data_IF_215608537006
#
_entry.id   IF_215608537006
#
_cell.length_a   1.000
_cell.length_b   1.000
_cell.length_c   1.000
_cell.angle_alpha   90.00
_cell.angle_beta   90.00
_cell.angle_gamma   90.00
#
_symmetry.space_group_name_H-M   'P 1'
#
loop_
_entity.id
_entity.type
_entity.pdbx_description
1 polymer ?
#
# COMPACT_ATOMS: atom_id res chain seq x y z
N UNK A 1 -32.01 -9.57 -5.27
CA UNK A 1 -31.15 -9.88 -3.68
C UNK A 1 -30.24 -8.72 -3.67
N UNK A 2 -30.84 -7.77 -2.78
CA UNK A 2 -29.91 -6.88 -2.25
C UNK A 2 -29.18 -7.38 -1.44
N UNK A 3 -27.28 -7.24 -1.43
CA UNK A 3 -26.56 -7.58 -0.84
C UNK A 3 -26.69 -6.56 0.23
N UNK A 4 -27.42 -6.78 1.54
CA UNK A 4 -27.21 -6.35 2.72
C UNK A 4 -25.74 -6.45 3.53
N UNK A 5 -25.09 -5.53 3.77
CA UNK A 5 -23.39 -5.54 4.69
C UNK A 5 -22.76 -4.80 4.56
N UNK A 6 -22.48 -3.97 3.40
CA UNK A 6 -21.73 -2.97 3.46
C UNK A 6 -21.74 -1.60 4.38
N UNK A 7 -21.86 -1.72 5.68
CA UNK A 7 -21.63 -1.02 6.75
C UNK A 7 -20.30 -0.72 6.59
N UNK A 8 -19.85 0.27 5.80
CA UNK A 8 -18.59 0.78 5.30
C UNK A 8 -18.19 1.33 6.34
N UNK A 9 -17.35 1.05 7.64
CA UNK A 9 -16.72 1.54 8.39
C UNK A 9 -15.68 2.36 7.41
N UNK A 10 -15.58 4.05 7.52
CA UNK A 10 -14.91 5.17 6.94
C UNK A 10 -13.35 4.91 7.58
N UNK A 11 -12.98 4.42 6.95
CA UNK A 11 -11.24 4.09 7.11
C UNK A 11 -11.02 5.02 6.56
N UNK A 12 -10.60 6.19 7.28
CA UNK A 12 -9.83 7.04 6.59
C UNK A 12 -8.40 6.66 6.74
N UNK A 13 -7.65 6.87 5.60
CA UNK A 13 -6.33 6.53 5.38
C UNK A 13 -5.25 7.34 6.22
N UNK A 14 -4.16 6.53 6.53
CA UNK A 14 -3.69 6.37 8.17
C UNK A 14 -2.80 7.99 7.25
N UNK A 15 -2.19 8.95 7.99
CA UNK A 15 -1.19 9.78 7.46
C UNK A 15 0.31 9.03 7.78
N UNK A 16 0.93 9.13 7.34
CA UNK A 16 2.38 8.94 7.50
C UNK A 16 3.22 8.84 9.03
N UNK A 17 2.36 9.58 9.83
CA UNK A 17 3.08 9.41 11.49
C UNK A 17 1.85 7.74 11.91
N UNK A 18 0.90 7.90 11.61
CA UNK A 18 0.20 6.96 11.78
C UNK A 18 0.98 5.72 11.34
N UNK A 19 1.16 5.33 10.19
CA UNK A 19 1.66 4.30 9.29
C UNK A 19 3.05 4.06 9.93
N UNK A 20 3.66 4.86 10.40
CA UNK A 20 4.72 4.83 10.97
C UNK A 20 4.82 3.85 12.79
N UNK A 21 3.89 4.32 13.55
CA UNK A 21 3.46 3.95 14.98
C UNK A 21 2.63 2.49 14.28
N UNK A 22 2.08 2.41 13.41
CA UNK A 22 1.34 1.25 13.25
C UNK A 22 2.00 0.02 13.08
N UNK A 23 2.90 0.42 12.01
CA UNK A 23 4.58 -0.57 11.62
C UNK A 23 5.05 -0.88 12.30
N UNK A 24 5.99 -0.46 13.39
CA UNK A 24 6.64 -0.17 14.44
C UNK A 24 6.02 -1.23 15.49
N UNK A 25 4.15 -0.72 16.14
CA UNK A 25 3.73 -1.70 16.84
C UNK A 25 3.40 -2.74 16.61
N UNK A 26 3.21 -3.23 15.27
CA UNK A 26 2.93 -4.79 14.97
C UNK A 26 4.15 -5.08 14.83
N UNK A 27 5.36 -4.79 14.33
CA UNK A 27 6.65 -5.20 14.43
C UNK A 27 7.15 -5.52 15.80
N UNK A 28 6.58 -5.02 17.00
CA UNK A 28 7.22 -5.36 18.32
C UNK A 28 8.42 -4.62 18.58
N UNK A 29 8.45 -2.95 17.73
CA UNK A 29 10.20 -2.61 17.88
C UNK A 29 9.82 -1.24 18.75
N UNK A 30 10.92 -1.04 19.09
CA UNK A 30 10.84 0.58 20.52
C UNK A 30 11.24 1.48 19.10
N UNK A 31 11.28 3.18 18.87
CA UNK A 31 11.56 3.77 18.29
C UNK A 31 12.92 4.09 18.49
N UNK A 32 13.58 3.47 19.47
CA UNK A 32 15.39 3.49 19.50
C UNK A 32 15.80 2.02 18.06
N UNK A 33 14.73 1.27 18.27
CA UNK A 33 15.29 0.17 17.27
C UNK A 33 15.54 0.64 16.34
N UNK A 34 13.72 0.92 15.22
CA UNK A 34 13.33 1.56 14.20
C UNK A 34 14.73 2.55 13.67
N UNK A 35 15.05 3.32 14.47
CA UNK A 35 15.87 4.50 14.74
C UNK A 35 17.33 4.07 14.15
N UNK A 36 17.93 2.73 14.76
CA UNK A 36 18.99 2.26 14.80
C UNK A 36 19.20 1.97 13.29
N UNK A 37 17.85 0.83 13.17
CA UNK A 37 17.83 -0.04 11.68
C UNK A 37 17.89 1.20 10.82
N UNK A 38 17.33 2.39 10.72
CA UNK A 38 17.01 3.83 9.75
C UNK A 38 18.26 4.30 9.85
N UNK A 39 19.47 4.33 10.48
CA UNK A 39 21.04 5.07 10.89
C UNK A 39 20.39 6.42 10.95
N UNK A 40 19.51 6.98 12.45
CA UNK A 40 18.87 7.94 12.16
C UNK A 40 18.96 8.09 13.98
N UNK A 41 18.64 9.56 14.49
CA UNK A 41 18.53 9.50 16.25
C UNK A 41 17.28 9.40 16.28
N UNK A 42 17.13 8.62 17.92
CA UNK A 42 15.71 8.53 18.17
C UNK A 42 15.07 9.90 18.08
N UNK A 43 15.45 11.14 18.58
CA UNK A 43 14.74 11.80 18.45
C UNK A 43 14.03 12.47 17.07
N UNK A 44 15.00 12.36 15.76
CA UNK A 44 14.26 12.32 14.77
C UNK A 44 13.24 11.96 14.49
N UNK A 45 13.35 10.13 14.73
CA UNK A 45 12.12 9.25 14.24
C UNK A 45 11.10 9.17 15.08
N UNK A 46 10.98 10.08 16.56
CA UNK A 46 10.23 10.25 17.25
C UNK A 46 9.25 11.79 16.77
N UNK A 47 9.97 12.11 16.21
CA UNK A 47 9.41 13.51 15.41
C UNK A 47 8.67 13.24 14.43
N UNK A 48 9.15 12.57 13.70
CA UNK A 48 8.17 11.76 12.41
C UNK A 48 6.56 10.81 12.65
N UNK A 49 6.89 10.07 13.94
CA UNK A 49 6.15 9.51 14.47
C UNK A 49 4.97 10.04 14.56
N UNK A 50 5.31 11.15 15.56
CA UNK A 50 4.42 12.54 16.11
C UNK A 50 4.09 13.47 15.00
N UNK A 51 4.50 13.25 13.77
CA UNK A 51 4.25 14.05 12.79
C UNK A 51 4.53 15.23 13.13
N UNK A 52 5.09 15.98 13.90
CA UNK A 52 5.80 17.55 14.03
C UNK A 52 7.18 17.59 13.10
N UNK A 53 7.33 16.58 12.15
CA UNK A 53 8.39 16.55 10.86
C UNK A 53 8.00 15.87 9.91
N UNK A 54 8.03 15.97 8.82
CA UNK A 54 8.34 14.98 7.66
C UNK A 54 9.92 14.69 7.28
N UNK A 55 9.80 13.21 7.04
CA UNK A 55 11.63 13.11 7.02
C UNK A 55 11.88 13.40 5.73
N UNK A 56 12.72 13.28 4.87
CA UNK A 56 12.94 14.38 3.78
C UNK A 56 12.87 12.32 2.94
N UNK A 57 13.40 12.69 1.44
CA UNK A 57 12.98 11.43 0.40
C UNK A 57 14.29 10.20 0.97
N UNK A 58 15.25 10.44 1.22
CA UNK A 58 16.05 9.40 1.54
C UNK A 58 16.03 9.04 2.94
N UNK A 59 15.40 10.20 3.99
CA UNK A 59 14.93 8.84 5.35
C UNK A 59 14.56 8.27 5.27
N UNK A 60 13.09 8.80 4.37
CA UNK A 60 12.01 7.29 4.32
C UNK A 60 12.55 6.34 3.96
N UNK A 61 13.16 6.47 2.89
CA UNK A 61 13.75 4.77 2.64
C UNK A 61 14.24 4.79 3.49
N UNK A 62 15.11 4.86 4.13
CA UNK A 62 15.77 3.91 5.12
C UNK A 62 14.90 3.81 6.26
N UNK A 63 13.99 4.44 6.71
CA UNK A 63 12.68 3.93 7.73
C UNK A 63 11.88 3.26 6.58
N UNK A 64 11.31 2.60 5.76
CA UNK A 64 10.51 2.20 5.01
C UNK A 64 11.42 -0.02 5.06
N UNK A 65 13.49 0.60 4.93
CA UNK A 65 13.50 -0.70 4.92
C UNK A 65 13.78 -1.24 6.31
N UNK A 66 13.98 -0.11 7.08
CA UNK A 66 14.17 -0.79 8.93
C UNK A 66 12.59 -1.18 9.12
N UNK A 67 11.35 -0.64 8.85
CA UNK A 67 10.16 -1.36 8.56
C UNK A 67 9.49 -2.50 7.84
N UNK A 68 10.03 -2.48 6.64
CA UNK A 68 10.20 -4.00 5.90
C UNK A 68 9.51 -3.95 5.44
N UNK A 69 8.76 -2.46 4.30
CA UNK A 69 8.36 -1.61 3.76
C UNK A 69 8.50 -1.23 2.43
N UNK A 70 7.87 -1.19 1.16
CA UNK A 70 7.74 0.01 0.66
C UNK A 70 8.02 1.70 0.80
N UNK A 71 8.68 2.31 -0.10
CA UNK A 71 8.76 3.72 0.15
C UNK A 71 7.39 4.33 0.01
N UNK A 72 6.88 3.62 -1.12
CA UNK A 72 5.74 3.95 -1.57
C UNK A 72 4.63 4.07 -0.77
N UNK A 73 4.35 2.66 -0.04
CA UNK A 73 3.38 2.53 0.76
C UNK A 73 3.35 3.94 2.04
N UNK A 74 4.68 4.14 2.23
CA UNK A 74 4.76 5.23 3.64
C UNK A 74 4.28 6.49 2.63
N UNK A 75 4.56 6.80 1.69
CA UNK A 75 4.82 8.13 0.80
C UNK A 75 3.13 8.29 -0.16
N UNK A 76 2.58 7.01 -0.05
CA UNK A 76 0.96 7.24 -0.49
C UNK A 76 0.17 8.67 0.20
N UNK A 77 -0.71 8.58 -0.92
CA UNK A 77 -1.16 10.01 -0.70
C UNK A 77 -2.70 9.57 0.48
N UNK A 78 -2.44 10.23 1.80
CA UNK A 78 -3.87 10.12 2.37
C UNK A 78 -5.16 11.02 1.45
N UNK A 79 -6.01 10.37 1.20
CA UNK A 79 -7.63 10.98 0.97
C UNK A 79 -8.09 11.08 2.07
N UNK A 80 -9.11 12.08 2.82
CA UNK A 80 -9.77 12.50 3.66
C UNK A 80 -11.27 12.21 3.30
N UNK A 81 -11.48 12.02 1.94
CA UNK A 81 -12.82 10.98 1.58
C UNK A 81 -12.65 10.71 0.15
N UNK A 82 -14.18 10.02 -0.21
CA UNK A 82 -14.14 9.39 -1.67
C UNK A 82 -14.40 10.61 -2.84
N UNK A 83 -14.26 11.78 -2.78
CA UNK A 83 -14.19 12.98 -3.66
C UNK A 83 -12.89 13.09 -3.85
N UNK A 84 -12.05 13.28 -2.94
CA UNK A 84 -10.55 13.63 -3.28
C UNK A 84 -10.20 12.34 -3.79
N UNK A 85 -10.41 11.30 -3.07
CA UNK A 85 -9.93 9.91 -4.56
C UNK A 85 -10.62 10.19 -6.47
N UNK A 86 -11.63 10.52 -5.76
CA UNK A 86 -12.27 10.44 -7.22
C UNK A 86 -11.50 11.66 -8.23
N UNK A 87 -11.31 12.65 -7.71
CA UNK A 87 -10.43 13.72 -8.35
C UNK A 87 -9.01 12.79 -8.49
N UNK A 88 -8.44 12.36 -7.95
CA UNK A 88 -6.77 11.97 -8.03
C UNK A 88 -7.32 10.34 -9.30
N UNK A 89 -8.57 10.47 -9.60
CA UNK A 89 -8.16 9.32 -10.61
C UNK A 89 -8.50 10.16 -11.72
N UNK A 90 -9.67 10.88 -11.36
CA UNK A 90 -10.08 12.04 -12.94
C UNK A 90 -8.61 13.11 -13.43
N UNK A 91 -8.08 13.67 -12.83
CA UNK A 91 -6.73 14.23 -13.01
C UNK A 91 -5.14 13.87 -13.64
N UNK A 92 -5.60 11.82 -13.59
CA UNK A 92 -4.48 11.48 -13.79
C UNK A 92 -5.05 10.09 -14.92
N UNK A 93 -6.14 10.23 -15.14
CA UNK A 93 -6.58 9.08 -16.17
C UNK A 93 -5.92 9.54 -17.78
N UNK A 94 -5.41 10.53 -18.43
CA UNK A 94 -5.08 10.35 -19.27
C UNK A 94 -2.88 10.12 -18.78
N UNK A 95 -2.77 10.65 -17.89
CA UNK A 95 -1.19 10.42 -17.66
C UNK A 95 -1.60 8.61 -17.54
N UNK A 96 -1.95 8.20 -17.01
CA UNK A 96 -1.94 6.18 -16.35
C UNK A 96 -2.91 5.91 -17.23
N UNK A 97 -3.41 6.68 -18.94
CA UNK A 97 -4.28 5.74 -19.66
C UNK A 97 -5.56 5.19 -18.74
N UNK A 98 -6.18 5.11 -17.98
CA UNK A 98 -7.47 4.84 -17.66
C UNK A 98 -8.52 5.23 -18.59
N UNK A 99 -9.27 4.36 -18.43
CA UNK A 99 -11.28 4.84 -18.95
C UNK A 99 -12.21 3.80 -18.31
N UNK A 100 -13.30 4.83 -18.15
CA UNK A 100 -14.73 4.14 -18.06
C UNK A 100 -15.23 2.58 -19.02
N UNK A 101 -15.65 1.53 -18.38
CA UNK A 101 -16.55 1.48 -19.48
C UNK A 101 -17.40 -0.17 -18.84
N UNK A 102 -18.63 0.40 -19.41
CA UNK A 102 -19.63 -0.72 -18.82
C UNK A 102 -19.29 -2.17 -19.25
N UNK A 103 -19.18 -3.22 -17.85
CA UNK A 103 -19.10 -4.05 -18.06
C UNK A 103 -20.36 -5.08 -17.57
N UNK A 104 -21.04 -5.29 -18.35
CA UNK A 104 -22.22 -6.56 -18.03
C UNK A 104 -23.26 -5.43 -17.13
N UNK A 105 -23.29 -3.90 -17.22
CA UNK A 105 -24.28 -2.99 -16.28
C UNK A 105 -23.64 -2.63 -15.20
N UNK A 106 -22.32 -2.95 -14.74
CA UNK A 106 -21.22 -1.99 -14.32
C UNK A 106 -20.38 -1.46 -14.61
N UNK A 107 -20.40 0.02 -14.62
CA UNK A 107 -19.67 0.53 -14.64
C UNK A 107 -18.36 0.51 -14.07
N UNK A 108 -16.92 0.45 -14.34
CA UNK A 108 -15.96 -0.02 -13.99
C UNK A 108 -14.69 0.74 -14.94
N UNK A 109 -13.79 0.89 -14.01
CA UNK A 109 -12.29 1.51 -14.44
C UNK A 109 -11.41 0.45 -15.22
N UNK A 110 -11.17 0.54 -15.86
CA UNK A 110 -10.34 -0.45 -16.91
C UNK A 110 -8.91 0.13 -17.64
N UNK A 111 -7.46 -0.12 -17.54
CA UNK A 111 -6.92 0.47 -18.11
C UNK A 111 -7.30 0.53 -19.71
N UNK A 112 -6.75 1.70 -20.45
CA UNK A 112 -7.22 1.85 -22.12
C UNK A 112 -6.32 1.31 -23.11
N UNK A 113 -6.14 0.46 -24.08
CA UNK A 113 -5.40 0.34 -24.95
C UNK A 113 -3.68 0.79 -24.78
N UNK A 114 -2.73 0.02 -24.37
CA UNK A 114 -1.11 -0.13 -23.80
C UNK A 114 -0.73 -1.08 -24.37
N UNK A 115 0.61 -0.81 -24.58
CA UNK A 115 1.71 -2.25 -24.07
C UNK A 115 1.15 -3.10 -22.59
N UNK A 116 1.34 -4.47 -23.20
CA UNK A 116 0.60 -5.26 -22.35
C UNK A 116 1.73 -5.66 -21.12
N UNK A 117 2.88 -4.64 -21.15
CA UNK A 117 3.63 -4.69 -20.18
C UNK A 117 4.09 -3.45 -19.27
N UNK A 118 2.89 -2.78 -19.53
CA UNK A 118 2.63 -1.76 -18.51
C UNK A 118 2.80 -1.88 -16.49
N UNK A 119 3.08 -1.51 -15.96
CA UNK A 119 3.24 -1.70 -14.28
C UNK A 119 1.94 -1.54 -14.05
N UNK A 120 1.09 -0.55 -14.22
CA UNK A 120 -0.16 -0.55 -14.06
C UNK A 120 -0.97 -1.92 -13.98
N UNK A 121 -1.25 -2.39 -15.64
CA UNK A 121 -1.66 -3.90 -15.74
C UNK A 121 -1.03 -4.80 -15.11
N UNK A 122 0.34 -4.79 -14.56
CA UNK A 122 1.04 -5.87 -13.73
C UNK A 122 0.11 -5.92 -12.49
N UNK A 123 0.14 -4.79 -11.77
CA UNK A 123 -0.33 -4.34 -10.45
C UNK A 123 -1.63 -4.62 -10.57
N UNK A 124 -2.59 -4.55 -11.53
CA UNK A 124 -4.21 -5.14 -11.36
C UNK A 124 -4.19 -5.98 -11.37
N UNK A 125 -3.16 -7.16 -12.36
CA UNK A 125 -3.46 -8.82 -11.99
C UNK A 125 -2.72 -9.33 -11.08
N UNK A 126 -1.84 -8.80 -10.51
CA UNK A 126 -0.67 -9.08 -9.48
C UNK A 126 -2.22 -8.83 -8.17
N UNK A 127 -2.73 -7.56 -7.68
CA UNK A 127 -4.06 -7.73 -7.11
C UNK A 127 -5.46 -8.61 -7.46
N UNK A 128 -5.51 -9.06 -8.42
CA UNK A 128 -6.81 -9.67 -8.45
C UNK A 128 -6.57 -10.98 -8.11
N UNK A 129 -5.08 -11.70 -8.77
CA UNK A 129 -4.76 -12.75 -8.18
C UNK A 129 -4.47 -13.10 -6.02
N UNK A 130 -3.71 -11.91 -5.98
CA UNK A 130 -4.02 -11.74 -4.39
C UNK A 130 -5.41 -12.26 -3.80
N UNK A 131 -6.13 -11.07 -4.24
CA UNK A 131 -7.65 -11.23 -4.21
C UNK A 131 -8.69 -11.96 -4.32
N UNK A 132 -8.69 -13.09 -5.50
CA UNK A 132 -8.97 -14.24 -5.11
C UNK A 132 -8.11 -15.50 -3.96
N UNK A 133 -7.01 -15.46 -4.04
CA UNK A 133 -6.05 -16.38 -3.23
C UNK A 133 -6.94 -15.82 -2.06
N UNK A 134 -6.80 -14.69 -1.40
CA UNK A 134 -7.60 -14.61 -0.12
C UNK A 134 -9.13 -15.13 -0.01
N UNK A 135 -10.11 -14.67 -0.81
CA UNK A 135 -11.31 -14.73 -1.22
C UNK A 135 -11.19 -16.62 -1.74
N UNK A 136 -10.55 -16.98 -1.98
CA UNK A 136 -10.51 -18.71 -1.71
C UNK A 136 -10.36 -19.69 -0.34
N UNK A 137 -9.54 -18.30 0.48
CA UNK A 137 -8.80 -19.06 2.13
C UNK A 137 -7.34 -19.11 2.08
N UNK A 138 -6.75 -19.59 0.82
CA UNK A 138 -5.97 -20.10 0.61
C UNK A 138 -4.37 -19.06 0.89
N UNK A 139 -4.90 -17.89 1.68
CA UNK A 139 -3.57 -16.88 2.26
C UNK A 139 -5.23 -16.35 3.29
N UNK A 140 -4.35 -15.67 4.43
CA UNK A 140 -4.43 -14.84 5.75
C UNK A 140 -4.77 -13.51 4.94
N UNK A 141 -5.84 -12.50 5.73
CA UNK A 141 -6.23 -11.28 5.85
C UNK A 141 -4.71 -10.69 5.99
N UNK A 142 -3.88 -11.17 7.26
CA UNK A 142 -2.68 -10.44 7.65
C UNK A 142 -1.43 -10.70 6.18
N UNK A 143 -1.36 -11.69 5.49
CA UNK A 143 -0.82 -11.88 4.50
C UNK A 143 -0.96 -11.08 3.10
N UNK A 144 -1.88 -10.94 3.12
CA UNK A 144 -2.69 -9.61 1.74
C UNK A 144 -2.31 -8.59 2.44
N UNK A 145 -2.61 -8.36 3.64
CA UNK A 145 -2.04 -6.62 4.12
C UNK A 145 -0.37 -6.60 3.79
N UNK A 146 -0.03 -7.46 4.35
CA UNK A 146 1.75 -7.78 3.86
C UNK A 146 1.71 -7.11 2.72
N UNK A 147 1.42 -8.14 1.71
CA UNK A 147 1.68 -7.77 0.42
C UNK A 147 1.45 -6.63 -0.39
N UNK A 148 0.19 -6.04 0.47
CA UNK A 148 -0.12 -4.42 0.01
C UNK A 148 1.25 -3.91 0.05
N UNK A 149 1.56 -4.00 1.83
CA UNK A 149 2.70 -3.29 2.11
C UNK A 149 3.90 -2.87 1.27
N UNK A 150 4.18 -4.23 0.80
CA UNK A 150 5.98 -5.04 0.17
C UNK A 150 5.78 -5.17 -1.36
N UNK A 151 4.25 -5.22 -2.22
CA UNK A 151 4.06 -5.21 -3.83
C UNK A 151 5.48 -4.50 -4.61
N UNK A 152 6.15 -5.39 -5.12
CA UNK A 152 6.90 -5.01 -5.98
C UNK A 152 6.97 -5.72 -7.67
N UNK A 153 6.40 -5.02 -8.53
CA UNK A 153 6.25 -5.80 -10.04
C UNK A 153 5.69 -7.28 -10.18
N UNK A 154 5.40 -7.48 -9.16
CA UNK A 154 5.08 -9.15 -8.77
C UNK A 154 5.99 -10.37 -8.08
N UNK A 155 7.14 -9.28 -7.48
CA UNK A 155 8.73 -10.18 -6.60
C UNK A 155 8.01 -10.98 -5.73
N UNK A 156 6.56 -10.47 -5.08
CA UNK A 156 6.14 -11.18 -4.04
C UNK A 156 5.66 -12.36 -4.29
N UNK A 157 5.14 -13.07 -5.70
CA UNK A 157 4.45 -13.96 -6.39
C UNK A 157 5.33 -14.82 -6.80
N UNK A 158 6.89 -14.64 -6.94
CA UNK A 158 8.09 -15.00 -7.23
C UNK A 158 8.86 -15.75 -6.07
N UNK A 159 8.69 -15.77 -5.22
CA UNK A 159 9.09 -16.02 -4.00
C UNK A 159 8.26 -17.35 -4.06
N UNK A 160 9.76 -18.49 -3.65
CA UNK A 160 8.91 -20.02 -3.74
C UNK A 160 8.31 -20.22 -2.38
N UNK A 161 8.27 -19.73 -1.20
CA UNK A 161 7.95 -19.55 -0.19
C UNK A 161 6.51 -18.53 0.37
N UNK A 162 5.76 -17.76 -0.18
CA UNK A 162 5.03 -16.37 -0.45
C UNK A 162 5.53 -15.65 0.95
N UNK A 163 6.61 -15.47 1.16
CA UNK A 163 7.01 -14.67 2.48
C UNK A 163 7.65 -13.33 1.53
N UNK A 164 7.55 -12.05 2.53
CA UNK A 164 8.36 -10.97 1.58
C UNK A 164 9.40 -11.03 1.27
N UNK A 165 10.05 -10.39 0.54
CA UNK A 165 11.08 -10.22 0.49
C UNK A 165 11.96 -9.22 1.26
N UNK A 166 10.94 -8.43 2.42
CA UNK A 166 11.30 -7.37 2.86
C UNK A 166 10.92 -7.46 4.21
N UNK A 167 10.28 -8.92 4.48
CA UNK A 167 10.20 -9.09 6.26
C UNK A 167 11.38 -10.24 6.24
N UNK A 168 12.64 -9.73 6.48
CA UNK A 168 13.52 -10.34 6.96
C UNK A 168 14.18 -10.85 8.36
N UNK A 169 13.39 -12.54 8.09
CA UNK A 169 13.89 -13.85 9.58
C UNK A 169 15.10 -13.80 8.34
#
# INVERSE_FOLDING_TARGET
MPREGLQSMKKKTPSLAKKLKKLRDELHLTQKEVADKAKITESAYRAYELGDRNPKPEILDRIAKALGVRPEYLSAPAFRNQREFAYAILENEDAFGYTVRDIDGVPAIVKGYGNAMDFFAEFVRDWEQMRAKLDDHEITQEEYEDWKRTWDNGAWLKTDNGKSPYTGK
#
